data_IF_696641902667
#
_entry.id   IF_696641902667
#
_cell.length_a   1.000
_cell.length_b   1.000
_cell.length_c   1.000
_cell.angle_alpha   90.00
_cell.angle_beta   90.00
_cell.angle_gamma   90.00
#
_symmetry.space_group_name_H-M   'P 1'
#
loop_
_entity.id
_entity.type
_entity.pdbx_description
1 polymer ?
#
# COMPACT_ATOMS: atom_id res chain seq x y z
N UNK A 1 4.31 -13.76 1.04
CA UNK A 1 2.88 -14.18 0.81
C UNK A 1 1.60 -13.40 0.69
N UNK A 2 0.50 -12.90 0.02
CA UNK A 2 0.16 -11.65 -0.41
C UNK A 2 -1.01 -11.75 1.04
N UNK A 3 -1.02 -10.81 1.84
CA UNK A 3 -1.96 -10.97 2.82
C UNK A 3 -3.43 -9.65 2.72
N UNK A 4 -3.37 -9.11 1.82
CA UNK A 4 -4.52 -8.39 1.34
C UNK A 4 -4.21 -7.31 0.20
N UNK A 5 -5.29 -7.52 -0.78
CA UNK A 5 -5.76 -6.36 -1.66
C UNK A 5 -6.56 -6.12 -1.99
N UNK A 6 -6.24 -5.03 -1.86
CA UNK A 6 -7.91 -3.33 -2.61
C UNK A 6 -7.71 -2.35 -3.29
N UNK A 7 -8.59 -3.45 -4.88
CA UNK A 7 -7.98 -2.26 -5.90
C UNK A 7 -8.51 -0.90 -6.00
N UNK A 8 -9.41 -0.75 -4.98
CA UNK A 8 -9.83 0.69 -4.70
C UNK A 8 -10.82 0.74 -3.55
N UNK A 9 -9.90 1.09 -2.17
CA UNK A 9 -10.62 1.73 -1.30
C UNK A 9 -11.67 2.66 -1.04
N UNK A 10 -12.23 3.22 -2.52
CA UNK A 10 -13.06 4.66 -2.45
C UNK A 10 -12.59 5.76 -2.77
N UNK A 11 -11.57 5.74 -2.83
CA UNK A 11 -10.84 7.45 -3.52
C UNK A 11 -10.23 6.37 -5.03
N UNK A 12 -10.29 5.85 -5.60
CA UNK A 12 -9.25 5.48 -7.41
C UNK A 12 -8.19 4.96 -6.32
N UNK A 13 -7.87 4.33 -5.31
CA UNK A 13 -6.60 4.41 -4.98
C UNK A 13 -6.41 3.25 -4.42
N UNK A 14 -6.17 2.22 -4.45
CA UNK A 14 -6.00 0.80 -3.13
C UNK A 14 -4.55 0.90 -2.79
N UNK A 15 -4.43 -0.71 -2.60
CA UNK A 15 -2.65 -1.28 -1.95
C UNK A 15 -2.77 -2.67 -2.24
N UNK A 16 -1.52 -2.97 -1.99
CA UNK A 16 -1.30 -4.66 -2.07
C UNK A 16 -0.07 -4.97 -0.80
N UNK A 17 -0.41 -5.62 -0.07
CA UNK A 17 0.03 -5.99 1.02
C UNK A 17 0.70 -7.32 1.20
N UNK A 18 1.85 -7.42 1.13
CA UNK A 18 2.37 -9.08 1.27
C UNK A 18 3.92 -9.41 2.48
N UNK A 19 3.62 -10.19 2.87
CA UNK A 19 4.16 -10.65 4.29
C UNK A 19 5.87 -11.27 3.99
N UNK A 20 6.71 -10.89 4.18
CA UNK A 20 8.24 -10.75 3.75
C UNK A 20 8.84 -11.87 5.12
N UNK A 21 7.72 -12.50 5.80
CA UNK A 21 8.21 -14.17 6.65
C UNK A 21 8.79 -13.44 7.68
N UNK A 22 9.65 -12.67 7.94
CA UNK A 22 10.57 -11.69 9.09
C UNK A 22 9.93 -10.93 9.89
N UNK A 23 8.58 -10.58 10.01
CA UNK A 23 7.57 -9.20 10.65
C UNK A 23 8.16 -8.28 9.75
N UNK A 24 8.09 -8.15 8.60
CA UNK A 24 8.51 -7.36 7.62
C UNK A 24 7.25 -7.45 6.41
N UNK A 25 6.80 -6.28 6.06
CA UNK A 25 5.84 -6.32 4.86
C UNK A 25 6.02 -4.94 3.95
N UNK A 26 5.49 -5.71 2.62
CA UNK A 26 5.65 -4.11 2.01
C UNK A 26 4.28 -4.41 0.90
N UNK A 27 4.55 -3.09 0.81
CA UNK A 27 2.88 -2.10 0.56
C UNK A 27 3.49 -1.79 -0.57
N UNK A 28 2.42 -1.88 -1.91
CA UNK A 28 2.34 -1.10 -3.51
C UNK A 28 1.16 -0.83 -3.41
N UNK A 29 1.21 0.65 -3.66
CA UNK A 29 0.07 1.69 -4.00
C UNK A 29 -0.36 1.83 -5.48
N UNK A 30 -1.94 1.10 -5.19
CA UNK A 30 -2.36 0.61 -6.28
C UNK A 30 -3.51 2.10 -6.94
N UNK A 31 -3.62 2.31 -8.16
CA UNK A 31 -4.41 3.08 -8.50
C UNK A 31 -4.86 2.54 -10.28
N UNK A 32 -6.28 2.84 -10.25
CA UNK A 32 -7.43 1.77 -11.08
C UNK A 32 -6.73 0.69 -11.27
N UNK A 33 -6.38 -0.03 -10.08
CA UNK A 33 -6.26 -1.66 -10.31
C UNK A 33 -4.57 -2.24 -10.44
N UNK A 34 -3.94 -0.95 -10.70
CA UNK A 34 -2.35 -1.27 -11.38
C UNK A 34 -1.26 -0.60 -10.38
N UNK A 35 -0.72 -1.01 -9.66
CA UNK A 35 0.63 -0.38 -9.06
C UNK A 35 1.20 0.93 -9.89
N UNK A 36 1.03 1.72 -8.27
CA UNK A 36 1.51 3.40 -9.09
C UNK A 36 2.60 3.63 -8.58
N UNK A 37 3.71 3.83 -9.24
CA UNK A 37 5.04 4.28 -8.59
C UNK A 37 4.98 5.53 -8.53
N UNK A 38 4.02 6.46 -8.54
CA UNK A 38 3.99 8.21 -8.77
C UNK A 38 2.84 8.90 -8.01
N UNK A 39 3.05 8.09 -6.73
CA UNK A 39 1.96 8.65 -5.45
C UNK A 39 2.34 9.99 -4.70
N UNK A 40 2.04 10.81 -4.11
CA UNK A 40 2.56 11.81 -3.10
C UNK A 40 3.22 11.28 -2.13
N UNK A 41 2.81 9.58 -1.65
CA UNK A 41 3.49 8.73 -0.70
C UNK A 41 4.59 8.13 -0.59
N UNK A 42 4.88 7.50 -2.21
CA UNK A 42 5.82 7.31 -2.42
C UNK A 42 6.02 6.46 -3.84
N UNK A 43 6.81 7.05 -4.22
CA UNK A 43 7.33 6.73 -5.93
C UNK A 43 7.75 5.26 -6.24
N UNK A 44 7.34 4.29 -5.13
CA UNK A 44 7.95 2.72 -4.73
C UNK A 44 7.10 2.28 -4.32
N UNK A 45 7.40 1.00 -3.60
CA UNK A 45 6.94 0.28 -2.81
C UNK A 45 7.43 0.53 -1.46
N UNK A 46 6.50 0.47 -0.12
CA UNK A 46 7.27 0.65 1.04
C UNK A 46 7.06 -0.41 1.70
N UNK A 47 8.53 -0.32 2.44
CA UNK A 47 9.08 -1.85 3.39
C UNK A 47 9.27 -1.42 4.94
N UNK A 48 8.09 -1.96 5.26
CA UNK A 48 8.71 -2.19 7.15
C UNK A 48 7.63 -2.88 7.92
N UNK A 49 7.75 -2.29 9.01
CA UNK A 49 6.98 -3.46 10.40
C UNK A 49 5.61 -3.05 9.88
N UNK A 50 4.34 -3.95 10.46
CA UNK A 50 3.42 -3.64 10.74
C UNK A 50 2.69 -1.83 11.02
N UNK A 51 3.31 -1.60 12.08
CA UNK A 51 2.94 0.13 12.50
C UNK A 51 3.28 1.15 11.01
N UNK A 52 4.55 1.24 10.44
CA UNK A 52 4.63 1.89 9.32
C UNK A 52 3.40 0.93 8.02
N UNK A 53 3.11 -0.08 7.82
CA UNK A 53 2.38 -0.10 6.85
C UNK A 53 1.15 0.19 7.22
N UNK A 54 0.59 0.17 8.15
CA UNK A 54 -0.48 1.46 8.90
C UNK A 54 -0.67 2.73 8.87
N UNK A 55 0.18 2.98 9.09
CA UNK A 55 0.34 4.86 8.62
C UNK A 55 0.27 5.31 7.02
N UNK A 56 0.83 4.19 6.65
CA UNK A 56 1.01 4.24 4.76
C UNK A 56 -0.78 4.08 4.57
N UNK A 57 -1.16 2.99 4.78
CA UNK A 57 -2.89 2.98 4.66
C UNK A 57 -3.36 4.29 4.95
N UNK A 58 -3.41 4.86 6.44
CA UNK A 58 -4.34 6.25 6.62
C UNK A 58 -3.60 7.02 5.42
N UNK A 59 -2.69 6.96 5.48
CA UNK A 59 -1.65 8.34 4.05
C UNK A 59 -3.31 7.49 2.64
N UNK A 60 -2.85 6.49 2.12
CA UNK A 60 -3.72 6.14 0.63
C UNK A 60 -5.14 6.58 0.90
N UNK A 61 -6.13 6.63 2.35
CA UNK A 61 -7.77 7.18 2.41
C UNK A 61 -7.41 8.56 2.48
N UNK A 62 -6.36 9.25 2.54
CA UNK A 62 -6.79 10.63 2.58
C UNK A 62 -6.26 10.86 0.84
N UNK A 63 -5.77 10.06 0.16
CA UNK A 63 -5.52 10.82 -1.46
C UNK A 63 -7.04 11.13 -2.06
N UNK A 64 -7.12 12.03 -2.41
CA UNK A 64 -8.22 11.99 -3.29
C UNK A 64 -7.84 12.55 -5.18
#
# INVERSE_FOLDING_TARGET
MQIERVEDGGNGYGWSIVSLGDSSYELAVLKDGDICYHTPITNDVVRGDWIEINAILDEIEQLT
#
